data_IF_788192157113
#
_entry.id   IF_788192157113
#
_cell.length_a   1.000
_cell.length_b   1.000
_cell.length_c   1.000
_cell.angle_alpha   90.00
_cell.angle_beta   90.00
_cell.angle_gamma   90.00
#
_symmetry.space_group_name_H-M   'P 1'
#
loop_
_entity.id
_entity.type
_entity.pdbx_description
1 polymer ?
#
# COMPACT_ATOMS: atom_id res chain seq x y z
N UNK A 1 13.51 6.71 -10.72
CA UNK A 1 12.20 6.56 -10.36
C UNK A 1 11.23 6.69 -9.34
N UNK A 2 9.78 6.98 -9.75
CA UNK A 2 9.06 7.19 -8.68
C UNK A 2 7.89 5.16 -8.79
N UNK A 3 8.21 4.54 -7.65
CA UNK A 3 7.55 3.45 -7.50
C UNK A 3 6.13 3.48 -6.54
N UNK A 4 4.96 2.98 -6.97
CA UNK A 4 3.49 3.05 -6.25
C UNK A 4 3.33 1.74 -6.07
N UNK A 5 2.71 1.42 -5.01
CA UNK A 5 2.21 0.67 -4.54
C UNK A 5 0.67 1.25 -3.54
N UNK A 6 -0.49 -0.12 -3.84
CA UNK A 6 -1.76 0.40 -3.63
C UNK A 6 -1.95 -0.94 -2.24
N UNK A 7 -1.54 -0.53 -1.03
CA UNK A 7 -2.12 -1.65 -0.22
C UNK A 7 -3.47 -2.16 0.00
N UNK A 8 -3.95 -3.19 -0.02
CA UNK A 8 -5.61 -2.75 -0.20
C UNK A 8 -5.50 -4.64 1.11
N UNK A 9 -6.48 -4.43 2.22
CA UNK A 9 -6.50 -5.69 3.46
C UNK A 9 -8.37 -5.26 3.39
N UNK A 10 -8.53 -6.07 4.20
CA UNK A 10 -10.00 -5.70 5.49
C UNK A 10 -9.42 -4.60 6.44
N UNK A 11 -10.64 -3.87 7.13
CA UNK A 11 -10.14 -3.30 7.81
C UNK A 11 -10.24 -3.73 9.46
N UNK A 12 -8.74 -3.97 9.66
CA UNK A 12 -8.35 -4.88 10.84
C UNK A 12 -6.51 -4.25 10.86
N UNK A 13 -6.04 -4.34 12.04
CA UNK A 13 -4.61 -4.38 12.36
C UNK A 13 -3.16 -4.83 11.37
N UNK A 14 -4.05 -5.78 10.72
CA UNK A 14 -2.69 -6.24 9.76
C UNK A 14 -2.94 -5.46 8.67
N UNK A 15 -3.49 -4.66 8.12
CA UNK A 15 -3.73 -3.38 7.54
C UNK A 15 -2.83 -2.58 7.96
N UNK A 16 -3.19 -2.01 9.28
CA UNK A 16 -2.50 -1.02 9.72
C UNK A 16 -0.82 -1.43 9.78
N UNK A 17 -0.77 -2.88 10.40
CA UNK A 17 1.17 -2.99 10.19
C UNK A 17 1.37 -3.15 8.84
N UNK A 18 1.02 -3.66 7.59
CA UNK A 18 1.44 -3.11 6.56
C UNK A 18 1.61 -1.82 5.97
N UNK A 19 0.62 -1.11 6.60
CA UNK A 19 0.85 0.69 6.08
C UNK A 19 2.26 1.21 6.74
N UNK A 20 2.51 0.54 8.06
CA UNK A 20 3.31 0.98 9.04
C UNK A 20 4.76 0.53 8.43
N UNK A 21 4.89 -0.97 8.32
CA UNK A 21 5.67 -1.66 7.90
C UNK A 21 6.35 -0.47 6.11
N UNK A 22 5.95 -0.38 5.48
CA UNK A 22 5.60 0.53 4.11
C UNK A 22 6.42 1.78 4.66
N UNK A 23 5.83 2.87 5.61
CA UNK A 23 6.51 4.03 6.11
C UNK A 23 7.44 3.78 6.53
N UNK A 24 7.82 2.85 7.18
CA UNK A 24 9.12 2.53 8.07
C UNK A 24 10.50 1.73 6.99
N UNK A 25 10.12 1.34 6.02
CA UNK A 25 10.75 1.17 4.47
C UNK A 25 10.96 2.59 4.07
N UNK A 26 10.68 3.42 3.87
CA UNK A 26 10.40 4.96 3.58
C UNK A 26 9.76 5.65 2.47
N UNK A 27 8.57 4.83 2.71
CA UNK A 27 7.53 4.91 1.61
C UNK A 27 6.80 6.09 1.95
N UNK A 28 5.97 6.77 1.68
CA UNK A 28 5.17 7.89 1.53
C UNK A 28 3.62 7.64 1.41
N UNK A 29 2.91 8.28 2.43
CA UNK A 29 1.66 8.41 1.67
C UNK A 29 1.14 9.30 0.58
N UNK A 30 0.54 8.59 -0.98
CA UNK A 30 0.22 9.48 -1.68
C UNK A 30 -1.69 9.62 -1.05
N UNK A 31 -2.06 10.57 -0.43
CA UNK A 31 -3.14 11.35 -0.28
C UNK A 31 -3.91 9.94 0.89
N UNK A 32 -5.28 10.45 1.28
CA UNK A 32 -6.27 9.85 1.75
C UNK A 32 -6.35 8.23 1.86
N UNK A 33 -6.77 7.88 2.56
CA UNK A 33 -6.84 6.37 2.68
C UNK A 33 -8.60 6.36 1.98
N UNK A 34 -8.98 5.20 0.84
CA UNK A 34 -10.02 4.57 0.63
C UNK A 34 -10.69 3.80 1.40
N UNK A 35 -11.60 3.14 1.31
CA UNK A 35 -12.99 2.31 2.31
C UNK A 35 -13.88 2.24 1.28
N UNK A 36 -14.19 0.71 1.21
CA UNK A 36 -15.53 0.64 0.82
C UNK A 36 -15.97 -0.75 1.45
N UNK A 37 -17.13 -0.83 1.44
CA UNK A 37 -17.98 -2.18 2.12
C UNK A 37 -18.15 -3.20 0.93
N UNK A 38 -17.52 -4.43 1.17
CA UNK A 38 -17.97 -5.59 0.53
C UNK A 38 -19.49 -6.38 1.05
N UNK A 39 -20.20 -5.78 0.88
CA UNK A 39 -21.57 -6.65 1.07
C UNK A 39 -21.29 -8.56 1.14
N UNK A 40 -20.81 -8.55 0.13
CA UNK A 40 -20.80 -10.56 -0.11
C UNK A 40 -20.36 -11.22 0.70
N UNK A 41 -19.29 -10.43 1.57
CA UNK A 41 -17.97 -10.93 2.59
C UNK A 41 -18.53 -10.38 3.97
N UNK A 42 -19.15 -9.53 4.03
CA UNK A 42 -20.01 -8.51 5.52
C UNK A 42 -18.25 -7.62 6.10
N UNK A 43 -17.46 -6.95 5.10
CA UNK A 43 -16.17 -6.99 5.59
C UNK A 43 -16.22 -5.30 4.96
N UNK A 44 -15.43 -4.81 5.60
CA UNK A 44 -15.07 -3.23 5.45
C UNK A 44 -13.56 -3.44 4.92
N UNK A 45 -13.18 -2.95 3.54
CA UNK A 45 -12.37 -3.16 2.71
C UNK A 45 -11.07 -1.45 2.62
N UNK A 46 -10.21 -1.81 2.89
CA UNK A 46 -9.43 -0.75 3.37
C UNK A 46 -8.37 -0.53 2.45
N UNK A 47 -7.85 0.60 1.57
CA UNK A 47 -6.92 1.00 0.24
C UNK A 47 -5.97 2.35 1.43
N UNK A 48 -4.36 2.29 0.90
CA UNK A 48 -3.81 3.02 0.97
C UNK A 48 -2.62 3.01 -0.20
N UNK A 49 -2.62 4.51 -0.83
CA UNK A 49 -1.38 4.64 -1.63
C UNK A 49 -0.55 4.73 -1.07
N UNK A 50 0.87 4.46 -1.53
CA UNK A 50 1.89 4.33 -1.22
C UNK A 50 3.14 4.88 -2.05
N UNK A 51 3.64 5.43 -2.06
CA UNK A 51 4.97 5.85 -3.15
C UNK A 51 6.33 6.00 -2.92
N UNK A 52 7.07 5.81 -3.53
CA UNK A 52 8.69 5.70 -3.24
C UNK A 52 9.50 6.34 -4.10
N UNK A 53 10.40 7.47 -4.42
CA UNK A 53 11.26 7.95 -4.84
C UNK A 53 13.06 7.07 -4.62
N UNK A 54 13.49 6.16 -5.54
CA UNK A 54 14.54 5.38 -5.84
C UNK A 54 15.24 5.72 -7.09
N UNK A 55 16.33 5.14 -7.15
CA UNK A 55 17.89 5.29 -8.25
C UNK A 55 17.50 4.33 -9.08
N UNK A 56 17.69 4.48 -10.55
CA UNK A 56 17.58 3.74 -11.45
C UNK A 56 15.90 3.86 -12.26
N UNK A 57 15.81 2.96 -13.09
CA UNK A 57 14.49 2.36 -14.30
C UNK A 57 13.74 1.36 -13.65
N UNK A 58 12.28 1.68 -14.34
CA UNK A 58 11.43 0.47 -14.11
C UNK A 58 11.88 -0.63 -14.75
N UNK A 59 11.40 -2.05 -13.87
CA UNK A 59 11.43 -3.00 -15.07
C UNK A 59 9.65 -3.38 -14.29
N UNK A 60 9.87 -4.48 -14.79
CA UNK A 60 8.06 -5.53 -14.44
C UNK A 60 8.57 -6.53 -13.41
N UNK A 61 10.11 -6.64 -13.00
CA UNK A 61 10.34 -8.07 -12.34
C UNK A 61 10.47 -7.09 -10.66
N UNK A 62 10.13 -6.17 -10.66
CA UNK A 62 10.50 -5.08 -9.46
C UNK A 62 9.54 -5.68 -8.85
N UNK A 63 9.83 -6.42 -7.35
CA UNK A 63 9.16 -6.86 -6.04
C UNK A 63 9.22 -5.84 -5.12
N UNK A 64 7.67 -5.03 -5.38
CA UNK A 64 7.52 -3.23 -4.28
C UNK A 64 7.41 -3.98 -3.08
N UNK A 65 7.00 -5.04 -2.92
CA UNK A 65 6.97 -5.61 -1.48
C UNK A 65 8.26 -5.25 -0.91
N UNK A 66 9.86 -5.27 -1.44
CA UNK A 66 10.68 -5.86 -0.80
C UNK A 66 11.60 -4.09 -0.58
N UNK A 67 11.36 -3.00 -1.27
CA UNK A 67 11.74 -2.06 -1.13
C UNK A 67 11.05 -1.41 -0.18
#
# INVERSE_FOLDING_TARGET
MKLYRFITNVDSSEFCHRVTEALNKGWELSGSPSLTYDATKGETICGQAVTKEVDGDYSRDIKLGDY
#
